data_IF_933481799104
#
_entry.id   IF_933481799104
#
_cell.length_a   1.000
_cell.length_b   1.000
_cell.length_c   1.000
_cell.angle_alpha   90.00
_cell.angle_beta   90.00
_cell.angle_gamma   90.00
#
_symmetry.space_group_name_H-M   'P 1'
#
loop_
_entity.id
_entity.type
_entity.pdbx_description
1 polymer ?
#
# COMPACT_ATOMS: atom_id res chain seq x y z
N UNK A 1 -14.72 -12.18 0.17
CA UNK A 1 -14.29 -10.56 0.70
C UNK A 1 -14.69 -9.60 0.45
N UNK A 2 -15.93 -9.03 1.34
CA UNK A 2 -17.02 -8.31 -0.10
C UNK A 2 -16.45 -7.03 0.89
N UNK A 3 -15.31 -6.50 1.55
CA UNK A 3 -15.10 -4.89 2.01
C UNK A 3 -13.82 -5.16 2.16
N UNK A 4 -12.67 -5.27 0.83
CA UNK A 4 -11.67 -5.31 0.97
C UNK A 4 -11.16 -4.82 -1.00
N UNK A 5 -10.22 -3.80 -1.08
CA UNK A 5 -9.38 -3.68 -1.66
C UNK A 5 -8.18 -3.73 -1.98
N UNK A 6 -7.10 -3.60 -2.64
CA UNK A 6 -5.83 -4.05 -3.02
C UNK A 6 -5.54 -2.72 -3.10
N UNK A 7 -4.71 -1.78 -2.78
CA UNK A 7 -3.62 -0.92 -3.57
C UNK A 7 -2.23 -1.35 -3.42
N UNK A 8 -1.24 -1.44 -4.57
CA UNK A 8 -0.22 -0.96 -5.17
C UNK A 8 0.13 0.58 -4.86
N UNK A 9 1.21 0.93 -4.15
CA UNK A 9 1.66 1.97 -3.74
C UNK A 9 3.09 2.36 -4.92
N UNK A 10 2.45 2.99 -5.77
CA UNK A 10 3.41 3.36 -7.26
C UNK A 10 3.88 4.62 -6.89
N UNK A 11 3.25 5.75 -6.12
CA UNK A 11 3.41 6.60 -6.32
C UNK A 11 4.76 7.40 -5.15
N UNK A 12 5.58 8.03 -5.48
CA UNK A 12 6.80 8.51 -4.83
C UNK A 12 7.29 9.24 -5.50
N UNK A 13 8.49 9.90 -4.93
CA UNK A 13 9.99 10.58 -5.15
C UNK A 13 10.74 10.05 -5.64
N UNK A 14 10.75 9.09 -6.42
CA UNK A 14 11.89 8.18 -7.44
C UNK A 14 12.56 8.91 -8.18
N UNK A 15 13.06 10.41 -8.19
CA UNK A 15 13.36 11.52 -9.12
C UNK A 15 14.85 11.22 -9.06
N UNK A 16 15.51 10.45 -7.03
CA UNK A 16 16.97 10.06 -7.24
C UNK A 16 17.18 9.10 -8.20
N UNK A 17 16.45 8.13 -9.38
CA UNK A 17 17.04 7.69 -10.05
C UNK A 17 16.61 7.62 -11.02
N UNK A 18 15.85 8.61 -11.63
CA UNK A 18 14.94 8.84 -13.14
C UNK A 18 14.37 7.86 -13.68
N UNK A 19 14.07 6.37 -13.16
CA UNK A 19 13.12 5.30 -12.89
C UNK A 19 11.94 5.41 -12.28
N UNK A 20 10.87 4.94 -12.61
CA UNK A 20 10.03 4.68 -12.34
C UNK A 20 9.65 3.06 -11.51
N UNK A 21 9.79 3.07 -10.38
CA UNK A 21 10.07 2.01 -9.75
C UNK A 21 8.78 0.35 -9.91
N UNK A 22 7.60 1.26 -10.10
CA UNK A 22 6.71 -0.11 -10.15
C UNK A 22 6.53 0.05 -11.65
N UNK A 23 7.37 0.25 -12.64
CA UNK A 23 7.70 0.47 -13.94
C UNK A 23 8.83 -0.34 -14.66
N UNK A 24 9.74 -0.72 -13.50
CA UNK A 24 10.72 -1.34 -13.65
C UNK A 24 10.49 -2.84 -13.65
N UNK A 25 10.86 -4.04 -14.75
CA UNK A 25 10.63 -4.93 -15.06
C UNK A 25 11.47 -6.21 -14.66
N UNK A 26 10.99 -7.16 -14.24
CA UNK A 26 11.19 -8.87 -14.65
C UNK A 26 10.65 -9.68 -15.46
N UNK A 27 11.70 -10.31 -16.21
CA UNK A 27 10.65 -11.33 -17.16
C UNK A 27 9.86 -10.75 -17.84
N UNK A 28 10.11 -9.40 -18.80
CA UNK A 28 8.85 -8.30 -19.41
C UNK A 28 7.47 -8.29 -18.06
N UNK A 29 7.67 -8.33 -16.49
CA UNK A 29 6.52 -7.99 -16.01
C UNK A 29 6.84 -6.92 -15.35
N UNK A 30 6.49 -5.51 -15.14
CA UNK A 30 6.24 -4.30 -14.09
C UNK A 30 6.24 -5.08 -12.92
N UNK A 31 7.03 -4.40 -11.80
CA UNK A 31 7.42 -4.65 -10.37
C UNK A 31 5.39 -4.90 -9.82
N UNK A 32 4.88 -3.27 -10.47
CA UNK A 32 3.30 -2.88 -9.50
C UNK A 32 2.38 -3.90 -9.98
N UNK A 33 2.63 -5.02 -11.07
CA UNK A 33 1.99 -5.92 -11.76
C UNK A 33 2.43 -7.25 -10.93
N UNK A 34 3.70 -7.69 -10.81
CA UNK A 34 4.30 -8.66 -9.50
C UNK A 34 3.47 -8.31 -8.39
N UNK A 35 3.22 -7.48 -7.64
CA UNK A 35 2.67 -7.32 -6.79
C UNK A 35 1.08 -7.43 -6.94
N UNK A 36 0.35 -6.55 -7.97
CA UNK A 36 -0.96 -6.86 -7.84
C UNK A 36 -1.07 -8.24 -7.69
N UNK A 37 -0.65 -8.99 -9.23
CA UNK A 37 -0.82 -10.65 -9.02
C UNK A 37 -1.07 -11.15 -7.15
N UNK A 38 -0.20 -10.73 -6.61
CA UNK A 38 -0.51 -11.13 -5.51
C UNK A 38 -1.39 -11.51 -4.66
N UNK A 39 -2.30 -10.27 -4.56
CA UNK A 39 -3.48 -9.95 -3.94
C UNK A 39 -4.53 -10.55 -5.62
N UNK A 40 -4.19 -10.15 -6.29
CA UNK A 40 -5.21 -11.21 -7.38
C UNK A 40 -5.24 -12.12 -7.56
N UNK A 41 -4.39 -13.11 -7.18
CA UNK A 41 -4.38 -14.67 -6.74
C UNK A 41 -5.29 -14.93 -5.59
N UNK A 42 -5.21 -13.80 -4.42
CA UNK A 42 -6.32 -13.75 -3.61
C UNK A 42 -8.05 -13.61 -3.48
N UNK A 43 -7.92 -13.23 -4.64
CA UNK A 43 -8.95 -12.90 -5.44
C UNK A 43 -9.80 -11.58 -4.71
N UNK A 44 -8.51 -10.43 -4.57
CA UNK A 44 -8.62 -8.91 -4.29
C UNK A 44 -8.80 -8.54 -5.51
N UNK A 45 -9.50 -7.55 -5.60
CA UNK A 45 -9.41 -6.49 -6.62
C UNK A 45 -8.25 -5.63 -6.43
N UNK A 46 -7.44 -5.08 -7.20
CA UNK A 46 -6.55 -4.45 -7.00
C UNK A 46 -6.70 -2.97 -7.78
N UNK A 47 -5.85 -2.05 -7.37
CA UNK A 47 -6.07 -0.45 -7.85
C UNK A 47 -4.10 -0.27 -7.68
N UNK A 48 -3.98 1.09 -8.66
CA UNK A 48 -2.53 0.90 -8.52
C UNK A 48 -2.54 2.86 -8.10
N UNK A 49 -1.94 3.12 -7.16
CA UNK A 49 -1.82 4.35 -6.56
C UNK A 49 -0.75 5.28 -7.27
N UNK A 50 -1.08 6.38 -8.08
CA UNK A 50 0.09 6.88 -9.11
C UNK A 50 0.04 8.44 -8.76
N UNK A 51 1.28 9.09 -8.83
CA UNK A 51 1.35 10.93 -9.14
C UNK A 51 0.98 11.22 -10.35
N UNK A 52 0.37 12.51 -10.69
CA UNK A 52 -0.03 12.99 -11.81
C UNK A 52 0.41 12.42 -13.36
N UNK A 53 2.25 12.63 -12.86
CA UNK A 53 3.11 12.49 -13.98
C UNK A 53 3.42 11.03 -14.17
N UNK A 54 3.08 10.15 -13.46
CA UNK A 54 3.15 8.59 -13.91
C UNK A 54 2.08 8.20 -14.29
N UNK A 55 0.56 8.59 -14.80
CA UNK A 55 -0.52 8.66 -14.88
C UNK A 55 -0.22 7.85 -16.36
N UNK A 56 0.08 8.52 -17.67
CA UNK A 56 -0.16 7.75 -18.39
C UNK A 56 0.68 6.95 -18.97
N UNK A 57 1.38 6.78 -18.47
CA UNK A 57 2.58 5.66 -18.26
C UNK A 57 1.82 4.23 -18.22
N UNK A 58 1.26 4.42 -16.46
CA UNK A 58 0.52 3.38 -16.33
C UNK A 58 -0.99 2.89 -16.99
N UNK A 59 -1.70 3.95 -17.36
CA UNK A 59 -2.35 4.00 -18.17
C UNK A 59 -2.32 2.92 -19.93
N UNK A 60 -1.19 3.05 -20.12
CA UNK A 60 -0.74 2.53 -21.30
C UNK A 60 -0.44 0.66 -20.92
N UNK A 61 -0.61 0.27 -19.64
CA UNK A 61 0.12 -0.88 -19.29
C UNK A 61 -0.88 -1.65 -18.73
N UNK A 62 -2.13 -0.88 -17.78
CA UNK A 62 -3.28 -1.22 -17.23
C UNK A 62 -4.62 -0.91 -17.35
N UNK A 63 -5.69 -1.06 -16.60
CA UNK A 63 -7.06 -0.68 -17.04
C UNK A 63 -7.02 0.72 -16.54
N UNK A 64 -7.65 1.70 -17.07
CA UNK A 64 -7.65 3.34 -17.01
C UNK A 64 -8.35 3.15 -15.64
N UNK A 65 -8.89 2.57 -15.18
CA UNK A 65 -10.02 2.67 -14.15
C UNK A 65 -9.47 2.13 -12.53
N UNK A 66 -8.68 1.09 -12.73
CA UNK A 66 -7.30 1.21 -11.61
C UNK A 66 -6.17 1.89 -11.68
N UNK A 67 -6.02 2.69 -12.45
CA UNK A 67 -4.84 3.99 -11.64
C UNK A 67 -5.38 5.07 -11.17
N UNK A 68 -5.55 5.27 -10.37
CA UNK A 68 -6.06 6.43 -9.14
C UNK A 68 -4.62 7.25 -9.11
N UNK A 69 -4.99 8.83 -9.15
CA UNK A 69 -3.99 9.29 -9.16
C UNK A 69 -4.25 10.45 -7.81
N UNK A 70 -3.39 11.05 -7.21
CA UNK A 70 -2.74 11.92 -5.77
C UNK A 70 -4.65 12.85 -5.89
N UNK A 71 -5.63 13.00 -5.22
CA UNK A 71 -6.31 13.63 -4.99
C UNK A 71 -5.79 14.73 -3.92
N UNK A 72 -6.77 16.57 -4.22
CA UNK A 72 -6.38 17.25 -3.71
C UNK A 72 -5.92 17.42 -2.19
N UNK A 73 -5.26 16.71 -0.96
CA UNK A 73 -5.27 16.62 0.23
C UNK A 73 -4.04 17.15 0.67
N UNK A 74 -4.36 17.58 1.96
CA UNK A 74 -3.19 18.81 2.45
C UNK A 74 -2.24 17.76 3.44
N UNK A 75 -1.74 16.58 2.71
CA UNK A 75 -0.69 15.79 3.35
C UNK A 75 0.50 15.45 2.27
N UNK A 76 0.92 14.95 2.16
CA UNK A 76 2.17 14.45 1.28
C UNK A 76 2.62 12.99 1.40
N UNK A 77 3.63 12.66 0.58
CA UNK A 77 4.02 11.02 0.62
C UNK A 77 2.95 9.92 0.42
N UNK A 78 3.42 9.30 0.65
CA UNK A 78 2.03 7.59 0.10
C UNK A 78 1.31 7.40 1.48
N UNK A 79 0.87 8.54 2.45
CA UNK A 79 -0.47 8.69 2.83
C UNK A 79 -1.09 9.15 2.00
N UNK A 80 -0.91 10.47 0.88
CA UNK A 80 -1.73 10.89 0.09
C UNK A 80 -2.43 9.98 -0.74
N UNK A 81 -1.53 8.89 -1.14
CA UNK A 81 -1.62 7.94 -2.25
C UNK A 81 -2.88 7.37 -1.30
N UNK A 82 -2.59 6.51 -0.59
CA UNK A 82 -4.00 6.03 0.75
C UNK A 82 -5.03 6.64 0.75
N UNK A 83 -5.03 7.90 1.19
CA UNK A 83 -5.89 8.36 1.17
C UNK A 83 -7.13 9.04 -0.16
N UNK A 84 -6.28 9.16 -0.85
CA UNK A 84 -6.83 8.92 -2.43
C UNK A 84 -7.53 7.78 -2.70
N UNK A 85 -6.68 7.11 -2.58
CA UNK A 85 -7.42 5.64 -2.83
C UNK A 85 -9.04 5.51 -2.05
N UNK A 86 -8.65 5.71 -0.18
CA UNK A 86 -10.28 5.59 0.33
C UNK A 86 -11.46 6.68 -0.14
N UNK A 87 -11.04 7.81 -1.14
CA UNK A 87 -12.14 8.95 -1.12
C UNK A 87 -12.65 8.00 -2.18
N UNK A 88 -12.11 7.35 -3.10
CA UNK A 88 -12.47 6.69 -4.60
C UNK A 88 -13.02 5.44 -4.10
N UNK A 89 -12.97 4.84 -2.84
CA UNK A 89 -13.76 3.76 -2.51
C UNK A 89 -13.81 3.82 -0.66
N UNK A 90 -14.72 5.07 -0.60
CA UNK A 90 -14.81 5.14 0.83
C UNK A 90 -15.66 3.97 1.86
N UNK A 91 -16.03 3.35 1.68
CA UNK A 91 -16.79 1.90 2.75
C UNK A 91 -15.79 0.56 2.19
N UNK A 92 -14.46 0.57 1.66
CA UNK A 92 -13.98 -0.54 1.40
C UNK A 92 -12.44 -0.26 1.92
N UNK A 93 -12.32 -1.20 2.98
CA UNK A 93 -11.15 -1.49 3.65
C UNK A 93 -10.01 -1.62 2.90
N UNK A 94 -8.86 -1.21 2.90
CA UNK A 94 -7.51 -0.95 1.82
C UNK A 94 -6.18 -2.05 2.68
N UNK A 95 -6.17 -2.99 1.82
CA UNK A 95 -5.16 -4.18 1.70
C UNK A 95 -3.84 -2.94 1.08
N UNK A 96 -3.01 -2.59 1.59
CA UNK A 96 -1.98 -1.54 0.46
C UNK A 96 -0.75 -2.27 0.83
N UNK A 97 0.29 -2.24 0.03
CA UNK A 97 1.64 -2.93 -0.54
C UNK A 97 2.42 -2.01 -1.59
N UNK A 98 3.60 -1.77 -0.65
CA UNK A 98 4.25 -1.24 -1.90
C UNK A 98 4.96 -1.83 -3.38
N UNK A 99 5.20 -1.17 -3.97
CA UNK A 99 5.17 -1.54 -6.01
C UNK A 99 6.74 -2.11 -5.72
N UNK A 100 7.87 -2.51 -4.71
CA UNK A 100 8.69 -2.71 -4.38
C UNK A 100 9.18 -4.16 -3.58
N UNK A 101 7.93 -4.34 -3.29
CA UNK A 101 8.24 -5.52 -2.42
C UNK A 101 7.72 -6.50 -3.32
N UNK A 102 8.67 -6.99 -4.18
CA UNK A 102 8.10 -8.36 -5.12
C UNK A 102 8.57 -9.48 -4.57
N UNK A 103 9.44 -10.03 -3.73
CA UNK A 103 9.80 -10.90 -2.61
C UNK A 103 8.15 -11.11 -2.06
N UNK A 104 7.23 -10.16 -1.95
CA UNK A 104 5.89 -10.54 -1.04
C UNK A 104 5.29 -12.08 -1.64
N UNK A 105 4.84 -12.65 -0.40
CA UNK A 105 4.33 -14.05 -0.58
C UNK A 105 2.77 -14.30 -0.33
N UNK A 106 2.42 -15.25 -1.28
CA UNK A 106 1.15 -15.22 -0.90
C UNK A 106 0.78 -16.23 0.55
N UNK A 107 1.14 -16.33 1.36
CA UNK A 107 1.27 -17.25 2.27
C UNK A 107 1.59 -16.19 3.88
N UNK A 108 2.66 -15.19 3.60
CA UNK A 108 2.43 -13.41 4.61
C UNK A 108 1.44 -12.69 3.95
N UNK A 109 0.38 -12.97 3.08
CA UNK A 109 -0.83 -11.89 2.32
C UNK A 109 -2.20 -12.58 3.11
N UNK A 110 -2.13 -13.79 2.86
CA UNK A 110 -3.39 -14.84 3.90
C UNK A 110 -3.26 -15.06 5.23
N UNK A 111 -2.20 -14.95 5.90
CA UNK A 111 -2.02 -14.88 7.37
C UNK A 111 -2.19 -12.99 7.51
N UNK A 112 -1.81 -12.02 6.99
CA UNK A 112 -2.31 -10.65 7.42
C UNK A 112 -3.73 -10.76 6.95
N UNK A 113 -4.56 -11.33 6.14
CA UNK A 113 -6.07 -11.27 5.90
C UNK A 113 -6.72 -12.05 6.85
N UNK A 114 -5.92 -13.36 7.43
CA UNK A 114 -6.63 -14.14 8.50
C UNK A 114 -6.60 -13.48 9.48
N UNK A 115 -5.70 -12.65 9.80
CA UNK A 115 -5.88 -12.12 11.48
C UNK A 115 -6.96 -10.72 11.18
N UNK A 116 -6.91 -10.00 10.09
CA UNK A 116 -8.03 -8.88 9.75
C UNK A 116 -9.27 -9.23 9.80
N UNK A 117 -9.72 -11.17 9.24
CA UNK A 117 -11.18 -11.08 9.94
C UNK A 117 -11.34 -12.11 11.00
N UNK A 118 -10.21 -12.67 11.57
CA UNK A 118 -10.88 -13.37 12.96
C UNK A 118 -10.23 -12.55 13.75
N UNK A 119 -9.65 -11.34 13.49
CA UNK A 119 -9.55 -10.66 15.46
C UNK A 119 -9.92 -9.03 15.14
N UNK A 120 -10.93 -9.27 14.75
CA UNK A 120 -11.88 -7.63 14.06
C UNK A 120 -11.65 -6.64 14.95
N UNK A 121 -12.27 -5.42 14.71
CA UNK A 121 -12.15 -4.41 15.57
C UNK A 121 -10.47 -3.57 15.83
N UNK A 122 -9.54 -3.68 15.12
CA UNK A 122 -8.82 -2.66 15.38
C UNK A 122 -8.79 -1.86 13.57
N UNK A 123 -8.39 -0.91 13.64
CA UNK A 123 -7.80 0.27 12.93
C UNK A 123 -7.06 0.09 11.76
N UNK A 124 -5.94 -0.54 12.19
CA UNK A 124 -4.98 -1.06 11.31
C UNK A 124 -4.22 -2.48 11.88
N UNK A 125 -4.05 -3.42 11.06
CA UNK A 125 -3.35 -4.55 11.03
C UNK A 125 -2.04 -4.42 9.90
N UNK A 126 -0.93 -4.82 10.76
CA UNK A 126 0.47 -3.95 10.24
C UNK A 126 1.69 -5.09 10.66
N UNK A 127 2.22 -4.93 9.86
CA UNK A 127 3.82 -6.02 10.76
C UNK A 127 4.59 -5.50 10.69
N UNK A 128 5.39 -6.19 11.77
CA UNK A 128 6.36 -5.76 12.97
C UNK A 128 7.60 -6.55 13.09
N UNK A 129 8.87 -5.92 13.36
CA UNK A 129 9.93 -6.84 13.31
C UNK A 129 10.74 -5.67 14.25
N UNK A 130 11.17 -6.23 15.52
CA UNK A 130 11.68 -5.78 16.76
C UNK A 130 10.59 -4.73 17.18
N UNK A 131 11.30 -3.31 16.68
CA UNK A 131 10.83 -2.50 17.28
C UNK A 131 9.77 -1.35 16.11
N UNK A 132 10.49 -2.22 14.51
CA UNK A 132 10.03 -1.12 13.56
C UNK A 132 8.78 -1.72 12.89
N UNK A 133 7.29 -0.75 12.58
CA UNK A 133 6.54 -1.06 12.01
C UNK A 133 6.82 -0.74 10.43
N UNK A 134 6.46 -2.31 10.12
CA UNK A 134 6.18 -2.35 8.27
C UNK A 134 4.62 -1.69 7.63
N UNK A 135 4.81 -0.41 8.01
CA UNK A 135 3.58 0.23 7.20
C UNK A 135 3.26 -0.48 6.07
N UNK A 136 4.34 -0.57 4.90
CA UNK A 136 3.80 -0.78 3.51
C UNK A 136 3.39 -1.68 3.01
N UNK A 137 2.97 -3.14 4.23
CA UNK A 137 1.87 -4.10 3.76
C UNK A 137 1.35 -4.49 4.87
N UNK A 138 0.19 -3.61 5.24
CA UNK A 138 -1.03 -3.64 5.76
C UNK A 138 -2.17 -3.88 5.50
N UNK A 139 -3.10 -3.56 6.39
CA UNK A 139 -4.84 -3.46 6.42
C UNK A 139 -4.87 -2.15 6.59
N UNK A 140 -5.88 -1.10 6.42
CA UNK A 140 -6.10 -0.18 6.80
C UNK A 140 -7.76 0.26 7.19
N UNK A 141 -8.46 0.33 7.70
CA UNK A 141 -9.76 0.01 7.82
C UNK A 141 -10.72 1.63 7.26
N UNK A 142 -11.64 1.62 6.46
CA UNK A 142 -12.26 2.35 5.75
C UNK A 142 -12.73 3.39 7.08
N UNK A 143 -13.10 2.83 8.14
CA UNK A 143 -13.70 3.94 9.14
C UNK A 143 -12.56 4.57 9.89
N UNK A 144 -11.38 4.42 9.92
CA UNK A 144 -10.00 5.23 10.39
C UNK A 144 -9.39 5.98 9.32
N UNK A 145 -9.16 5.26 8.19
CA UNK A 145 -9.21 6.56 7.34
C UNK A 145 -9.96 7.64 6.85
N UNK A 146 -11.11 7.73 7.35
CA UNK A 146 -11.90 8.73 7.40
C UNK A 146 -11.95 9.81 8.61
N UNK A 147 -11.64 9.01 9.37
CA UNK A 147 -10.99 9.93 10.66
C UNK A 147 -9.73 10.69 10.85
N UNK A 148 -9.19 10.11 9.60
CA UNK A 148 -7.59 10.62 9.71
C UNK A 148 -7.85 11.94 8.46
N UNK A 149 -8.68 11.76 7.72
CA UNK A 149 -8.90 12.60 6.64
C UNK A 149 -9.83 13.92 7.37
N UNK A 150 -10.75 13.62 8.19
CA UNK A 150 -11.68 14.94 8.92
C UNK A 150 -9.98 15.50 10.04
N UNK A 151 -9.01 14.56 10.91
CA UNK A 151 -8.10 15.19 11.13
C UNK A 151 -7.47 15.99 10.28
N UNK A 152 -7.25 15.81 9.01
CA UNK A 152 -6.05 16.85 8.12
C UNK A 152 -6.95 17.74 7.84
N UNK A 153 -8.40 17.87 7.60
CA UNK A 153 -9.63 18.93 7.07
C UNK A 153 -9.76 20.25 8.58
N UNK A 154 -9.56 19.27 9.53
CA UNK A 154 -9.53 20.11 10.77
C UNK A 154 -8.31 20.43 11.68
N UNK A 155 -7.26 20.61 10.87
CA UNK A 155 -5.42 20.78 11.31
C UNK A 155 -5.59 20.11 13.04
N UNK A 156 -6.51 18.70 12.87
CA UNK A 156 -6.31 18.58 14.50
C UNK A 156 -4.47 18.04 14.93
N UNK A 157 -3.98 17.14 13.74
CA UNK A 157 -2.71 16.56 13.76
C UNK A 157 -1.42 17.60 12.78
N UNK A 158 -0.34 17.55 13.79
CA UNK A 158 0.76 17.97 12.64
C UNK A 158 1.74 17.16 12.58
N UNK A 159 1.44 15.39 12.90
CA UNK A 159 2.27 14.76 12.11
C UNK A 159 1.27 13.52 11.45
N UNK A 160 1.10 13.70 10.07
CA UNK A 160 0.79 12.88 9.26
C UNK A 160 1.50 11.44 8.75
N UNK A 161 2.53 11.15 9.55
CA UNK A 161 3.73 10.08 8.80
C UNK A 161 2.93 9.05 9.42
N UNK A 162 3.09 7.85 8.62
CA UNK A 162 2.08 6.21 8.76
C UNK A 162 3.08 6.19 10.49
N UNK A 163 4.21 6.01 10.93
CA UNK A 163 4.34 5.80 12.25
C UNK A 163 3.80 6.19 13.25
N UNK A 164 3.04 7.12 12.88
CA UNK A 164 2.54 8.16 13.91
C UNK A 164 0.69 7.66 14.13
N UNK A 165 0.37 8.06 13.08
CA UNK A 165 -0.81 7.51 12.67
C UNK A 165 -1.31 5.83 13.20
N UNK A 166 -0.08 4.97 12.84
CA UNK A 166 -0.35 3.50 13.55
C UNK A 166 0.02 3.51 15.11
N UNK A 167 0.73 4.93 15.50
CA UNK A 167 1.24 4.67 17.04
C UNK A 167 0.26 4.97 17.84
N UNK A 168 -0.87 6.08 17.05
CA UNK A 168 -2.27 6.86 17.78
C UNK A 168 -3.01 5.67 17.57
N UNK A 169 -3.74 4.82 17.41
CA UNK A 169 -4.64 4.00 16.38
C UNK A 169 -4.23 3.11 17.34
N UNK A 170 -5.58 2.47 17.25
CA UNK A 170 -5.67 0.66 17.68
C UNK A 170 -5.21 -0.25 16.25
N UNK A 171 -4.00 -0.35 16.53
CA UNK A 171 -3.15 -1.07 15.45
C UNK A 171 -2.80 -2.40 16.12
N UNK A 172 -3.60 -3.19 15.30
CA UNK A 172 -2.81 -5.09 15.78
C UNK A 172 -1.43 -5.15 15.02
N UNK A 173 -0.63 -5.34 15.58
CA UNK A 173 0.96 -6.02 15.04
C UNK A 173 1.03 -7.34 14.95
N UNK A 174 1.27 -7.77 13.99
CA UNK A 174 2.06 -9.29 13.29
C UNK A 174 3.66 -9.41 13.26
N UNK A 175 3.97 -10.42 14.03
CA UNK A 175 5.70 -10.56 14.10
C UNK A 175 5.91 -10.77 13.03
N UNK A 176 6.67 -10.21 12.34
CA UNK A 176 7.20 -11.09 10.98
C UNK A 176 8.27 -12.54 11.58
N UNK A 177 8.36 -13.44 11.15
CA UNK A 177 8.75 -14.72 11.86
C UNK A 177 10.24 -14.88 10.50
N UNK A 178 10.18 -14.17 8.92
CA UNK A 178 10.41 -14.43 8.14
C UNK A 178 10.65 -13.14 7.41
N UNK A 179 12.42 -12.35 7.03
CA UNK A 179 12.04 -11.18 6.68
C UNK A 179 12.23 -11.05 4.87
N UNK A 180 12.35 -12.10 4.43
CA UNK A 180 12.53 -12.61 3.08
C UNK A 180 11.22 -11.53 1.96
N UNK A 181 10.10 -11.86 2.28
CA UNK A 181 8.74 -11.44 1.82
C UNK A 181 9.06 -9.70 2.21
N UNK A 182 9.37 -9.11 2.51
CA UNK A 182 9.62 -7.24 3.07
C UNK A 182 10.89 -6.99 2.49
N UNK A 183 11.41 -7.69 1.79
CA UNK A 183 12.76 -7.14 1.05
C UNK A 183 12.03 -6.20 0.30
N UNK A 184 12.42 -4.61 0.24
CA UNK A 184 12.51 -3.55 -0.65
C UNK A 184 13.25 -3.56 -1.87
N UNK A 185 13.31 -3.34 -2.61
CA UNK A 185 13.97 -3.82 -3.73
C UNK A 185 14.25 -2.02 -4.39
N UNK A 186 15.45 -2.03 -5.01
CA UNK A 186 15.57 -0.09 -5.74
C UNK A 186 16.19 -0.42 -7.14
N UNK A 187 16.43 -1.08 -7.54
CA UNK A 187 16.97 -1.75 -8.98
C UNK A 187 17.00 -3.30 -9.46
N UNK A 188 16.83 -2.92 -10.32
CA UNK A 188 16.72 -5.08 -10.86
C UNK A 188 18.15 -5.48 -10.69
N UNK A 189 18.96 -5.16 -10.21
CA UNK A 189 20.38 -5.50 -10.00
C UNK A 189 20.71 -5.93 -8.70
N UNK A 190 19.49 -5.22 -7.88
CA UNK A 190 19.49 -6.13 -6.27
C UNK A 190 18.39 -7.38 -6.02
N UNK A 191 18.23 -7.64 -7.39
CA UNK A 191 17.60 -8.69 -7.35
C UNK A 191 18.50 -9.96 -7.79
N UNK A 192 18.89 -10.56 -6.61
CA UNK A 192 20.11 -11.76 -7.28
C UNK A 192 19.53 -13.08 -8.29
N UNK A 193 19.86 -12.75 -9.20
CA UNK A 193 19.79 -14.43 -9.98
C UNK A 193 21.07 -14.78 -10.40
#
# INVERSE_FOLDING_TARGET
MKNLIGCVLCGGQSIRMGTDKGLISVEDTPWAKLSANKMEELNIPVVFSVNQNQLSNYKALFPTEQCITDHNINVEGPLKGLLSIHQEYPTLDILMMACDMIDMDKLTLSHLINIYQTEPNHDYYVYKHQDLIEPFCGIYTSGVLKNVMESIDNESFQDFSFQHILAIGNTKTIIITDNAPFKNYNKVSDIGY
#
